data_IF_368076618626
#
_entry.id   IF_368076618626
#
_cell.length_a   1.000
_cell.length_b   1.000
_cell.length_c   1.000
_cell.angle_alpha   90.00
_cell.angle_beta   90.00
_cell.angle_gamma   90.00
#
_symmetry.space_group_name_H-M   'P 1'
#
loop_
_entity.id
_entity.type
_entity.pdbx_description
1 polymer ?
#
# COMPACT_ATOMS: atom_id res chain seq x y z
N UNK A 1 -32.30 12.65 -72.02
CA UNK A 1 -31.10 13.18 -71.51
C UNK A 1 -31.76 12.97 -70.08
N UNK A 2 -31.05 12.28 -69.65
CA UNK A 2 -31.32 11.54 -67.89
C UNK A 2 -29.64 10.71 -67.24
N UNK A 3 -29.59 12.21 -66.73
CA UNK A 3 -28.48 11.04 -65.27
C UNK A 3 -27.17 10.55 -66.16
N UNK A 4 -26.39 11.88 -65.94
CA UNK A 4 -25.07 11.69 -65.45
C UNK A 4 -24.63 12.51 -63.83
N UNK A 5 -25.56 13.11 -63.86
CA UNK A 5 -25.16 14.00 -62.99
C UNK A 5 -25.63 13.15 -61.44
N UNK A 6 -25.93 11.80 -61.10
CA UNK A 6 -25.82 10.63 -59.94
C UNK A 6 -24.87 10.20 -60.08
N UNK A 7 -23.99 9.66 -61.08
CA UNK A 7 -22.55 8.99 -60.92
C UNK A 7 -21.40 9.68 -60.33
N UNK A 8 -21.31 11.32 -60.13
CA UNK A 8 -19.97 11.18 -59.92
C UNK A 8 -20.27 12.01 -58.30
N UNK A 9 -21.79 11.84 -57.78
CA UNK A 9 -21.65 11.92 -56.55
C UNK A 9 -21.10 10.55 -55.34
N UNK A 10 -21.31 9.04 -56.04
CA UNK A 10 -21.37 7.69 -55.98
C UNK A 10 -19.53 7.64 -55.68
N UNK A 11 -19.02 8.22 -56.53
CA UNK A 11 -17.53 8.24 -57.04
C UNK A 11 -16.70 9.00 -55.80
N UNK A 12 -17.35 10.13 -54.82
CA UNK A 12 -16.53 11.04 -54.12
C UNK A 12 -16.54 10.66 -53.09
N UNK A 13 -17.81 9.72 -52.52
CA UNK A 13 -17.60 8.85 -50.95
C UNK A 13 -16.83 7.89 -51.26
N UNK A 14 -16.41 7.46 -51.57
CA UNK A 14 -15.06 5.94 -51.63
C UNK A 14 -14.13 6.89 -51.43
N UNK A 15 -13.09 7.49 -51.38
CA UNK A 15 -12.28 8.13 -51.31
C UNK A 15 -11.84 8.68 -49.48
N UNK A 16 -13.06 8.55 -48.75
CA UNK A 16 -12.80 8.46 -47.74
C UNK A 16 -11.39 7.29 -47.33
N UNK A 17 -10.44 8.51 -47.41
CA UNK A 17 -8.76 7.53 -47.11
C UNK A 17 -9.12 7.16 -45.32
N UNK A 18 -8.73 5.58 -45.34
CA UNK A 18 -8.71 5.10 -44.27
C UNK A 18 -7.50 5.98 -43.92
N UNK A 19 -7.60 6.36 -43.25
CA UNK A 19 -5.61 7.13 -42.63
C UNK A 19 -5.32 6.10 -41.33
N UNK A 20 -5.13 5.60 -41.91
CA UNK A 20 -4.39 4.13 -41.32
C UNK A 20 -3.21 5.13 -40.51
N UNK A 21 -3.35 5.33 -39.46
CA UNK A 21 -2.22 5.38 -38.20
C UNK A 21 -1.27 4.47 -38.18
N UNK A 22 -0.45 4.92 -38.63
CA UNK A 22 1.06 4.20 -38.96
C UNK A 22 1.27 4.40 -37.36
N UNK A 23 1.10 3.35 -36.39
CA UNK A 23 1.12 3.43 -34.92
C UNK A 23 2.97 3.42 -35.14
N UNK A 24 3.00 4.86 -34.22
CA UNK A 24 4.74 4.96 -34.00
C UNK A 24 5.69 3.67 -33.78
N UNK A 25 6.29 3.76 -34.36
CA UNK A 25 7.68 2.43 -34.67
C UNK A 25 7.77 2.52 -33.11
N UNK A 26 8.08 1.68 -32.29
CA UNK A 26 8.50 0.94 -30.94
C UNK A 26 10.44 1.67 -31.20
N UNK A 27 10.56 2.00 -30.17
CA UNK A 27 11.72 2.89 -29.73
C UNK A 27 12.34 2.74 -28.82
N UNK A 28 13.95 1.89 -29.27
CA UNK A 28 14.45 1.15 -27.33
C UNK A 28 14.44 2.41 -26.76
N UNK A 29 15.08 3.53 -27.56
CA UNK A 29 14.99 4.23 -26.60
C UNK A 29 14.04 4.59 -25.65
N UNK A 30 12.60 4.72 -25.94
CA UNK A 30 11.60 5.04 -25.05
C UNK A 30 11.02 3.92 -24.18
N UNK A 31 11.34 3.17 -24.85
CA UNK A 31 10.96 1.63 -23.66
C UNK A 31 12.03 1.91 -22.84
N UNK A 32 13.54 2.11 -22.67
CA UNK A 32 14.31 2.49 -21.64
C UNK A 32 14.07 3.59 -20.60
N UNK A 33 13.46 4.62 -21.28
CA UNK A 33 12.85 6.52 -20.93
C UNK A 33 11.77 6.09 -19.95
N UNK A 34 11.24 4.54 -20.04
CA UNK A 34 9.99 4.23 -19.44
C UNK A 34 8.75 5.12 -19.87
N UNK A 35 8.63 5.51 -20.71
CA UNK A 35 7.43 6.37 -21.75
C UNK A 35 6.61 5.47 -21.74
N UNK A 36 6.31 4.31 -22.12
CA UNK A 36 5.07 2.89 -22.15
C UNK A 36 5.19 2.87 -20.91
N UNK A 37 5.70 2.90 -19.43
CA UNK A 37 5.06 2.64 -18.31
C UNK A 37 3.69 3.02 -18.07
N UNK A 38 2.78 1.91 -17.56
CA UNK A 38 1.64 2.16 -17.26
C UNK A 38 1.30 3.13 -16.07
N UNK A 39 0.90 3.65 -15.61
CA UNK A 39 0.23 4.38 -14.32
C UNK A 39 -1.01 3.56 -13.37
N UNK A 40 0.24 3.02 -12.75
CA UNK A 40 -0.83 2.07 -11.72
C UNK A 40 -1.33 2.61 -10.22
N UNK A 41 -2.31 1.94 -10.06
CA UNK A 41 -2.70 2.54 -8.56
C UNK A 41 -1.97 2.13 -7.78
N UNK A 42 -1.48 2.68 -6.65
CA UNK A 42 -0.73 2.36 -5.25
C UNK A 42 -1.63 1.90 -4.66
N UNK A 43 -1.17 0.90 -3.49
CA UNK A 43 -2.21 0.98 -2.80
C UNK A 43 -3.48 0.96 -2.20
N UNK A 44 -4.88 0.46 -2.54
CA UNK A 44 -5.68 1.46 -2.46
C UNK A 44 -6.54 0.41 -1.17
N UNK A 45 -6.72 0.90 -0.49
CA UNK A 45 -7.50 0.41 0.73
C UNK A 45 -8.77 1.29 0.95
N UNK A 46 -9.84 0.09 1.05
CA UNK A 46 -11.21 0.54 0.94
C UNK A 46 -11.03 0.83 2.25
N UNK A 47 -12.13 1.92 2.53
CA UNK A 47 -12.40 2.36 4.12
C UNK A 47 -13.92 1.27 4.67
N UNK A 48 -14.27 1.40 5.74
CA UNK A 48 -15.21 0.82 6.17
C UNK A 48 -16.41 1.39 6.22
N UNK A 49 -16.70 2.30 5.20
CA UNK A 49 -17.69 3.66 4.80
C UNK A 49 -18.18 3.01 3.50
N UNK A 50 -17.06 1.58 2.80
CA UNK A 50 -17.80 1.67 1.13
C UNK A 50 -17.80 2.28 0.56
N UNK A 51 -17.69 3.38 0.79
CA UNK A 51 -17.87 4.72 -0.07
C UNK A 51 -16.61 5.22 -0.79
N UNK A 52 -15.36 5.38 0.32
CA UNK A 52 -14.43 6.02 0.05
C UNK A 52 -12.57 4.82 0.28
N UNK A 53 -11.48 4.89 -0.49
CA UNK A 53 -10.44 4.29 -0.18
C UNK A 53 -9.44 5.25 0.20
N UNK A 54 -8.61 5.08 0.83
CA UNK A 54 -7.19 5.78 1.06
C UNK A 54 -6.31 5.25 0.38
N UNK A 55 -5.06 6.05 0.12
CA UNK A 55 -3.96 5.81 -0.96
C UNK A 55 -3.04 6.91 0.14
N UNK A 56 -1.58 6.29 -0.66
CA UNK A 56 -0.49 7.12 -0.13
C UNK A 56 -0.47 8.05 -1.06
N UNK A 57 -0.14 9.18 -0.76
CA UNK A 57 0.09 10.41 -2.47
C UNK A 57 1.46 10.16 -2.81
N UNK A 58 1.57 10.97 -3.96
CA UNK A 58 2.79 10.63 -4.54
C UNK A 58 4.19 10.58 -4.26
N UNK A 59 4.14 11.75 -3.21
CA UNK A 59 5.27 12.38 -2.35
C UNK A 59 5.70 11.52 -1.33
N UNK A 60 4.69 10.37 -0.81
CA UNK A 60 4.69 9.16 0.24
C UNK A 60 4.67 10.06 1.67
N UNK A 61 4.63 11.56 1.57
CA UNK A 61 3.67 12.08 3.09
C UNK A 61 2.71 12.01 3.85
N UNK A 62 1.37 11.97 2.76
CA UNK A 62 0.14 11.97 3.04
C UNK A 62 -0.23 10.54 2.96
N UNK A 63 -1.35 10.42 3.82
CA UNK A 63 -2.64 9.42 3.39
C UNK A 63 -3.80 9.70 3.01
N UNK A 64 -4.44 9.98 2.08
CA UNK A 64 -5.49 11.07 1.47
C UNK A 64 -6.76 10.56 1.35
N UNK A 65 -7.75 10.49 1.20
CA UNK A 65 -9.01 9.55 1.33
C UNK A 65 -9.36 9.85 -0.27
N UNK A 66 -10.35 8.87 -1.19
CA UNK A 66 -10.92 9.24 -2.25
C UNK A 66 -12.24 8.77 -2.37
N UNK A 67 -13.04 9.41 -3.00
CA UNK A 67 -14.52 8.70 -3.35
C UNK A 67 -14.46 7.80 -4.49
N UNK A 68 -14.98 6.53 -4.52
CA UNK A 68 -15.21 5.49 -5.20
C UNK A 68 -15.71 6.10 -6.11
N UNK A 69 -16.93 7.15 -5.91
CA UNK A 69 -17.59 7.49 -7.15
C UNK A 69 -17.17 8.37 -7.91
N UNK A 70 -16.69 9.47 -7.58
CA UNK A 70 -15.82 10.55 -8.15
C UNK A 70 -14.09 10.69 -8.33
N UNK A 71 -13.61 9.67 -7.72
CA UNK A 71 -11.92 10.06 -7.85
C UNK A 71 -11.18 11.22 -7.13
N UNK A 72 -12.52 11.71 -6.93
CA UNK A 72 -11.50 12.80 -5.94
C UNK A 72 -11.36 12.86 -4.66
N UNK A 73 -10.41 13.90 -4.40
CA UNK A 73 -10.46 13.93 -3.09
C UNK A 73 -10.99 14.53 -1.80
N UNK A 74 -11.49 13.17 -0.85
CA UNK A 74 -12.41 13.90 -0.13
C UNK A 74 -11.44 14.37 1.47
N UNK A 75 -10.38 13.67 2.37
CA UNK A 75 -9.58 14.29 3.09
C UNK A 75 -8.29 13.42 3.57
N UNK A 76 -7.58 13.66 4.25
CA UNK A 76 -6.34 13.79 4.77
C UNK A 76 -6.92 12.68 5.96
N UNK A 77 -6.20 11.42 5.79
CA UNK A 77 -5.96 10.74 6.89
C UNK A 77 -4.41 10.77 8.03
N UNK A 78 -3.91 10.66 7.39
CA UNK A 78 -2.39 11.21 7.80
C UNK A 78 -1.43 12.27 7.09
N UNK A 79 -0.81 13.25 7.60
CA UNK A 79 0.06 13.99 6.92
C UNK A 79 1.36 14.44 7.86
N UNK A 80 2.69 13.38 7.08
CA UNK A 80 3.71 13.67 8.40
C UNK A 80 4.33 14.95 8.33
N UNK A 81 3.64 15.78 8.18
CA UNK A 81 4.32 17.20 8.20
C UNK A 81 3.70 17.86 9.06
N UNK A 82 2.45 17.54 9.93
CA UNK A 82 1.61 18.18 10.96
C UNK A 82 1.23 17.34 11.73
N UNK A 83 2.24 15.79 11.62
CA UNK A 83 2.24 14.96 12.61
C UNK A 83 2.83 15.44 14.26
N UNK A 84 1.83 15.04 15.05
CA UNK A 84 2.94 15.74 16.12
C UNK A 84 3.64 13.89 17.40
N UNK A 85 4.53 14.64 17.28
CA UNK A 85 5.60 13.11 17.96
C UNK A 85 6.37 12.80 17.05
N UNK A 86 6.77 11.56 16.93
CA UNK A 86 7.69 10.99 15.75
C UNK A 86 7.73 12.06 14.46
N UNK A 87 8.88 11.98 14.07
CA UNK A 87 9.09 12.45 13.05
C UNK A 87 9.72 11.44 11.79
N UNK A 88 9.27 11.41 11.04
CA UNK A 88 9.13 10.28 9.96
C UNK A 88 9.53 10.68 8.14
N UNK A 89 10.25 10.38 7.37
CA UNK A 89 10.62 10.78 6.36
C UNK A 89 9.16 10.51 5.09
N UNK A 90 9.13 8.97 4.91
CA UNK A 90 8.80 8.82 4.03
C UNK A 90 7.40 7.29 4.55
N UNK A 91 6.10 7.81 4.14
CA UNK A 91 5.06 6.52 4.18
C UNK A 91 5.65 5.58 3.28
N UNK A 92 5.71 4.23 3.23
CA UNK A 92 5.95 3.13 2.80
C UNK A 92 4.76 1.74 2.28
N UNK A 93 4.17 2.22 3.22
CA UNK A 93 2.53 1.56 3.37
C UNK A 93 2.11 1.95 4.81
N UNK A 94 0.78 1.37 5.03
CA UNK A 94 -0.28 1.53 6.19
C UNK A 94 -1.24 0.62 6.71
N UNK A 95 -1.46 0.48 7.59
CA UNK A 95 -2.33 -0.74 8.06
C UNK A 95 -3.76 0.04 8.56
N UNK A 96 -5.12 0.22 8.70
CA UNK A 96 -5.98 1.34 9.06
C UNK A 96 -6.26 -0.15 10.29
N UNK A 97 -6.53 0.50 11.49
CA UNK A 97 -6.80 -0.22 12.60
C UNK A 97 -8.35 -1.03 12.08
N UNK A 98 -8.50 -2.11 12.77
CA UNK A 98 -10.68 -2.55 13.03
C UNK A 98 -11.50 -1.50 12.95
N UNK A 99 -10.89 -0.78 14.09
CA UNK A 99 -12.05 0.47 14.65
C UNK A 99 -11.90 1.78 14.01
N UNK A 100 -11.00 1.68 12.69
CA UNK A 100 -10.78 3.22 12.09
C UNK A 100 -10.09 4.57 13.16
N UNK A 101 -9.21 4.18 13.92
CA UNK A 101 -9.36 5.09 15.02
C UNK A 101 -7.46 5.32 15.03
N UNK A 102 -6.67 4.83 14.21
CA UNK A 102 -5.50 4.26 14.33
C UNK A 102 -4.84 3.93 12.41
N UNK A 103 -3.67 4.53 12.68
CA UNK A 103 -2.88 3.13 11.60
C UNK A 103 -1.65 3.12 12.14
N UNK A 104 -1.39 2.05 11.24
CA UNK A 104 -0.01 1.44 11.58
C UNK A 104 0.42 1.83 10.31
N UNK A 105 1.74 2.86 10.72
CA UNK A 105 2.51 3.30 9.46
C UNK A 105 3.96 3.06 9.33
N UNK A 106 4.11 2.22 7.90
CA UNK A 106 5.34 1.61 7.70
C UNK A 106 6.37 2.81 6.92
N UNK A 107 7.25 2.48 7.53
CA UNK A 107 8.56 3.58 6.75
C UNK A 107 9.92 2.66 7.06
N UNK A 108 11.30 3.20 6.44
CA UNK A 108 12.36 2.30 6.16
C UNK A 108 12.64 0.75 6.06
N UNK A 109 11.93 0.44 4.85
CA UNK A 109 11.59 -0.41 4.54
C UNK A 109 13.20 -1.27 4.44
N UNK A 110 13.03 -2.60 4.57
CA UNK A 110 14.41 -3.34 4.25
C UNK A 110 14.02 -4.61 3.64
N UNK A 111 14.35 -4.78 2.54
CA UNK A 111 13.60 -5.98 1.87
C UNK A 111 14.91 -7.21 1.87
N UNK A 112 14.29 -8.34 2.49
CA UNK A 112 15.26 -9.62 3.19
C UNK A 112 15.02 -10.32 1.54
N UNK A 113 13.63 -10.95 1.35
CA UNK A 113 13.71 -11.06 -0.46
C UNK A 113 12.82 -10.52 -1.00
N UNK A 114 11.50 -10.65 -2.28
CA UNK A 114 11.19 -10.31 -3.05
C UNK A 114 9.52 -9.64 -2.48
N UNK A 115 8.88 -10.82 -1.09
CA UNK A 115 7.77 -10.42 -0.73
C UNK A 115 8.05 -10.25 1.36
N UNK A 116 9.27 -10.55 1.36
CA UNK A 116 9.59 -10.41 3.21
C UNK A 116 10.85 -9.14 2.91
N UNK A 117 10.08 -8.79 4.55
CA UNK A 117 11.57 -7.54 4.30
C UNK A 117 11.01 -7.27 6.18
N UNK A 118 11.44 -6.29 6.60
CA UNK A 118 11.61 -5.80 7.80
C UNK A 118 11.74 -4.39 7.82
N UNK A 119 10.52 -3.61 8.58
CA UNK A 119 10.51 -2.14 8.55
C UNK A 119 10.19 -1.40 10.08
N UNK A 120 10.36 -0.29 10.13
CA UNK A 120 10.11 0.46 11.29
C UNK A 120 8.72 1.28 11.19
N UNK A 121 7.77 0.63 12.38
CA UNK A 121 6.31 0.87 12.27
C UNK A 121 5.96 1.77 13.71
N UNK A 122 5.05 3.33 13.00
CA UNK A 122 4.60 3.73 13.78
C UNK A 122 3.27 3.69 14.13
N UNK A 123 2.47 3.90 15.09
CA UNK A 123 1.48 4.08 15.58
C UNK A 123 1.00 5.47 15.40
N UNK A 124 -0.17 5.87 14.50
CA UNK A 124 -0.37 7.28 14.85
C UNK A 124 -2.40 6.81 15.13
N UNK A 125 -2.26 8.07 15.95
CA UNK A 125 -3.61 8.09 16.40
C UNK A 125 -4.36 9.36 15.90
N UNK A 126 -5.44 9.05 14.66
CA UNK A 126 -6.11 9.99 14.01
C UNK A 126 -6.51 11.30 14.62
N UNK A 127 -7.18 10.56 15.62
CA UNK A 127 -8.57 11.69 16.69
C UNK A 127 -7.11 12.74 17.03
N UNK A 128 -5.72 12.57 18.06
CA UNK A 128 -4.88 13.80 18.77
C UNK A 128 -3.70 14.05 17.86
N UNK A 129 -4.12 13.42 16.08
CA UNK A 129 -2.72 13.38 15.62
C UNK A 129 -1.08 13.63 15.92
N UNK A 130 -1.26 12.24 16.63
CA UNK A 130 -0.18 12.17 18.00
C UNK A 130 0.54 10.75 16.81
N UNK A 131 1.68 10.46 16.45
CA UNK A 131 2.55 9.50 15.93
C UNK A 131 3.54 9.02 16.78
N UNK A 132 3.63 8.33 17.18
CA UNK A 132 4.10 7.27 18.10
C UNK A 132 5.66 6.11 17.92
N UNK A 133 6.49 5.70 17.71
CA UNK A 133 6.73 4.33 17.21
C UNK A 133 6.06 2.98 18.01
N UNK A 134 5.90 2.45 17.02
CA UNK A 134 5.90 1.12 17.83
C UNK A 134 6.50 0.25 18.81
N UNK A 135 7.48 0.05 18.37
CA UNK A 135 8.34 -0.38 19.10
C UNK A 135 9.87 0.50 19.21
N UNK A 136 10.71 0.90 20.43
CA UNK A 136 11.79 1.26 20.47
C UNK A 136 12.96 -0.10 19.87
N UNK A 137 12.89 -1.52 20.09
CA UNK A 137 13.51 -2.65 19.84
C UNK A 137 14.28 -3.05 18.99
N UNK A 138 14.01 -1.82 17.69
CA UNK A 138 14.38 -2.29 16.15
C UNK A 138 13.37 -2.32 15.42
N UNK A 139 13.80 -2.93 14.16
CA UNK A 139 12.64 -3.08 12.86
C UNK A 139 11.97 -4.73 13.16
N UNK A 140 10.82 -4.03 12.32
CA UNK A 140 9.69 -5.49 13.06
C UNK A 140 9.17 -5.71 11.58
N UNK A 141 8.81 -7.17 11.68
CA UNK A 141 8.39 -8.32 10.63
C UNK A 141 6.14 -8.29 10.88
N UNK A 142 6.00 -7.59 9.62
CA UNK A 142 4.55 -8.47 10.27
C UNK A 142 3.80 -8.15 10.84
N UNK A 143 3.41 -6.84 11.27
CA UNK A 143 2.56 -6.14 12.62
C UNK A 143 1.23 -6.64 11.98
N UNK A 144 -0.21 -7.14 12.57
CA UNK A 144 -0.89 -7.00 13.08
C UNK A 144 -1.93 -6.15 13.89
N UNK A 145 -2.90 -5.68 13.88
CA UNK A 145 -3.75 -5.32 14.89
C UNK A 145 -4.51 -7.03 15.07
N UNK A 146 -5.09 -6.69 16.54
CA UNK A 146 -5.92 -7.67 17.23
C UNK A 146 -7.44 -6.59 16.69
N UNK A 147 -8.57 -8.30 16.26
CA UNK A 147 -9.52 -7.45 15.77
C UNK A 147 -10.33 -6.64 16.63
N UNK A 148 -9.69 -6.62 17.79
CA UNK A 148 -10.83 -4.99 18.46
C UNK A 148 -9.52 -3.96 18.83
N UNK A 149 -8.42 -3.45 18.05
CA UNK A 149 -7.96 -2.66 17.43
C UNK A 149 -7.14 -2.25 19.00
N UNK A 150 -7.22 -3.01 20.19
CA UNK A 150 -6.33 -2.60 21.08
C UNK A 150 -4.89 -3.18 21.52
N UNK A 151 -5.14 -4.30 20.25
CA UNK A 151 -3.14 -4.50 20.83
C UNK A 151 -2.53 -4.78 18.96
N UNK A 152 -1.30 -5.09 19.41
CA UNK A 152 -0.58 -5.43 17.81
C UNK A 152 0.43 -6.54 18.15
N UNK A 153 0.34 -7.64 17.39
CA UNK A 153 1.29 -8.44 17.80
C UNK A 153 2.30 -8.28 16.19
N UNK A 154 3.42 -8.26 16.12
CA UNK A 154 4.73 -8.57 15.13
C UNK A 154 5.76 -8.97 15.85
N UNK A 155 6.51 -9.60 14.76
CA UNK A 155 8.01 -10.57 15.02
C UNK A 155 9.31 -9.65 15.01
N UNK A 156 9.94 -10.12 15.55
CA UNK A 156 11.47 -9.16 15.77
C UNK A 156 11.91 -10.43 16.06
N UNK A 157 13.44 -10.71 15.40
CA UNK A 157 14.11 -11.63 15.71
C UNK A 157 13.76 -12.75 15.92
N UNK A 158 13.16 -13.37 14.94
CA UNK A 158 12.18 -14.72 15.10
C UNK A 158 11.34 -15.02 16.55
N UNK A 159 11.48 -13.69 16.95
CA UNK A 159 10.01 -14.07 18.49
C UNK A 159 8.71 -13.21 18.28
N UNK A 160 7.78 -13.82 18.93
CA UNK A 160 6.62 -12.54 18.81
C UNK A 160 6.88 -11.48 20.05
N UNK A 161 6.36 -11.05 19.49
CA UNK A 161 6.11 -9.65 20.32
C UNK A 161 4.32 -8.95 20.39
N UNK A 162 3.96 -8.11 21.24
CA UNK A 162 2.77 -7.50 21.88
C UNK A 162 3.07 -6.59 22.58
N UNK A 163 2.20 -5.37 21.64
CA UNK A 163 1.86 -4.27 22.24
C UNK A 163 0.77 -3.80 22.62
N UNK A 164 0.27 -3.38 23.85
CA UNK A 164 -1.20 -2.86 24.49
C UNK A 164 -1.28 -1.54 24.32
N UNK A 165 -2.18 -1.13 23.28
CA UNK A 165 -2.25 0.22 23.28
C UNK A 165 -3.16 1.18 24.33
N UNK A 166 -3.68 0.51 24.98
CA UNK A 166 -4.26 1.28 25.87
C UNK A 166 -3.41 1.20 27.23
N UNK A 167 -2.48 0.85 27.32
CA UNK A 167 -1.81 0.56 28.70
C UNK A 167 -0.47 1.37 27.97
N UNK A 168 -0.45 2.59 27.75
CA UNK A 168 0.80 3.42 26.89
C UNK A 168 1.93 2.27 26.20
N UNK A 169 1.18 1.76 25.15
CA UNK A 169 1.84 0.90 24.02
C UNK A 169 2.73 0.00 25.00
N UNK A 170 2.76 -0.62 26.28
CA UNK A 170 3.32 -1.82 26.65
C UNK A 170 3.96 -2.62 25.52
N UNK A 171 5.01 -2.74 25.34
CA UNK A 171 5.33 -4.27 24.91
C UNK A 171 5.51 -4.92 25.73
N UNK A 172 5.55 -6.74 25.30
CA UNK A 172 6.27 -7.75 26.05
C UNK A 172 6.16 -8.91 25.10
N UNK A 173 7.45 -9.26 25.22
CA UNK A 173 7.81 -10.57 24.25
C UNK A 173 7.17 -11.95 24.85
N UNK A 174 6.60 -12.36 23.83
CA UNK A 174 5.55 -13.54 24.37
C UNK A 174 6.32 -14.65 23.87
N UNK A 175 7.45 -15.15 22.87
CA UNK A 175 8.08 -16.00 22.29
C UNK A 175 9.73 -15.62 22.97
N UNK A 176 10.61 -17.01 23.41
CA UNK A 176 11.66 -16.07 23.76
C UNK A 176 12.66 -17.22 23.11
N UNK A 177 12.01 -18.28 22.66
CA UNK A 177 13.33 -19.71 21.71
C UNK A 177 13.48 -19.34 20.08
N UNK A 178 13.11 -17.90 19.96
CA UNK A 178 13.16 -17.62 18.42
C UNK A 178 15.19 -17.71 18.17
N UNK A 179 15.75 -18.40 17.03
CA UNK A 179 16.72 -18.73 16.76
C UNK A 179 16.98 -19.06 15.22
N UNK A 180 17.52 -17.22 15.02
CA UNK A 180 17.52 -17.80 13.60
C UNK A 180 18.07 -19.02 12.56
N UNK A 181 17.23 -19.40 11.43
CA UNK A 181 17.75 -20.51 10.98
C UNK A 181 17.38 -21.96 11.36
N UNK A 182 16.32 -21.98 12.74
CA UNK A 182 16.44 -22.98 13.73
C UNK A 182 14.66 -22.68 13.82
N UNK A 183 14.61 -21.32 14.74
CA UNK A 183 13.36 -21.63 15.35
C UNK A 183 12.80 -20.38 15.10
N UNK A 184 11.62 -20.47 13.90
CA UNK A 184 11.13 -19.12 13.78
C UNK A 184 9.47 -19.23 14.09
N UNK A 185 9.48 -18.03 15.34
CA UNK A 185 8.35 -17.85 15.77
C UNK A 185 7.15 -16.55 14.38
N UNK A 186 5.85 -16.81 14.56
CA UNK A 186 4.94 -15.68 13.92
C UNK A 186 5.33 -15.35 12.22
N UNK A 187 6.11 -16.06 12.20
CA UNK A 187 6.30 -15.75 10.01
C UNK A 187 5.94 -17.45 9.37
N UNK A 188 5.69 -17.42 8.78
CA UNK A 188 5.96 -19.29 7.93
C UNK A 188 7.84 -18.76 7.39
N UNK A 189 7.68 -20.33 6.70
CA UNK A 189 9.45 -20.32 6.16
C UNK A 189 9.54 -19.34 4.43
N UNK A 190 10.07 -19.10 4.37
CA UNK A 190 10.78 -19.00 3.17
C UNK A 190 9.93 -19.11 1.67
N UNK A 191 9.69 -20.09 1.61
CA UNK A 191 8.84 -20.55 0.45
C UNK A 191 7.22 -20.50 0.78
N UNK A 192 7.13 -20.70 1.84
CA UNK A 192 5.06 -19.84 2.16
C UNK A 192 5.31 -18.79 2.03
N UNK A 193 6.26 -17.63 2.62
CA UNK A 193 6.31 -16.44 2.39
C UNK A 193 6.43 -16.11 0.98
N UNK A 194 7.15 -16.04 0.04
CA UNK A 194 7.57 -16.01 -1.01
C UNK A 194 6.69 -16.59 -2.14
N UNK A 195 6.23 -17.73 -1.79
CA UNK A 195 5.15 -18.55 -3.10
C UNK A 195 4.09 -18.33 -2.75
N UNK A 196 3.62 -18.45 -1.46
CA UNK A 196 1.92 -18.58 -1.34
C UNK A 196 1.11 -17.55 -0.40
N UNK A 197 2.15 -16.15 -0.31
CA UNK A 197 1.53 -15.24 0.21
C UNK A 197 0.48 -15.15 1.31
N UNK A 198 1.39 -16.15 2.14
CA UNK A 198 0.47 -16.86 3.41
C UNK A 198 0.65 -16.01 4.88
N UNK A 199 1.08 -14.79 4.89
CA UNK A 199 1.86 -14.39 5.88
C UNK A 199 0.27 -13.58 6.38
N UNK A 200 -0.71 -13.85 6.43
CA UNK A 200 -2.05 -13.53 6.89
C UNK A 200 -2.41 -13.62 7.65
N UNK A 201 -2.30 -15.35 7.71
CA UNK A 201 -3.43 -16.47 8.32
C UNK A 201 -3.07 -17.32 10.03
N UNK A 202 -1.97 -16.67 10.35
CA UNK A 202 -2.18 -17.26 11.90
C UNK A 202 -1.98 -16.32 12.91
N UNK A 203 -2.89 -14.84 12.64
CA UNK A 203 -3.62 -14.33 13.83
C UNK A 203 -5.20 -14.26 14.16
N UNK A 204 -5.60 -14.90 13.30
CA UNK A 204 -7.40 -14.98 12.85
C UNK A 204 -7.49 -16.19 13.78
N UNK A 205 -7.34 -16.95 14.93
CA UNK A 205 -8.10 -17.51 16.10
C UNK A 205 -7.58 -17.33 17.49
#
# INVERSE_FOLDING_TARGET
MVNIRLSLIGAALLMASVSIVAGEKLNLGDIVRGEFRQETLSEVHPMADGETYAQISADGKRIVTYSFKTGKEVGVLFDATTARGAQIGRVQGYIVSPDGRRLLIQTNTKPIYRRSFTAQYYIFMIQNNKLEPLSDGGPQQTPVFSPDGNQIAFVRDNNIYLVKLLYDNAESQVTKDGKRNEIINGIPDWVYIESLKICHYYCKK
#
